data_IF_066757303276
#
_entry.id   IF_066757303276
#
_cell.length_a   1.000
_cell.length_b   1.000
_cell.length_c   1.000
_cell.angle_alpha   90.00
_cell.angle_beta   90.00
_cell.angle_gamma   90.00
#
_symmetry.space_group_name_H-M   'P 1'
#
loop_
_entity.id
_entity.type
_entity.pdbx_description
1 polymer ?
2 water ?
#
# COMPACT_ATOMS: atom_id res chain seq x y z
N UNK A 2 -10.09 9.53 -15.90
CA UNK A 2 -8.69 9.10 -15.63
C UNK A 2 -8.20 8.11 -16.67
N UNK A 3 -6.93 7.73 -16.58
CA UNK A 3 -6.41 6.78 -17.54
C UNK A 3 -5.40 5.76 -16.98
N UNK A 4 -4.58 6.14 -15.97
CA UNK A 4 -3.64 5.14 -15.45
C UNK A 4 -4.39 4.06 -14.65
N UNK A 5 -4.10 2.79 -14.93
CA UNK A 5 -4.75 1.66 -14.27
C UNK A 5 -4.73 1.71 -12.75
N UNK A 6 -3.58 2.05 -12.20
CA UNK A 6 -3.40 2.12 -10.76
C UNK A 6 -2.86 3.49 -10.34
N UNK A 7 -3.40 4.03 -9.25
CA UNK A 7 -2.99 5.35 -8.76
C UNK A 7 -2.73 5.43 -7.25
N UNK A 8 -1.96 6.43 -6.84
CA UNK A 8 -1.67 6.62 -5.44
C UNK A 8 -0.95 7.94 -5.18
N UNK A 9 -0.85 8.36 -3.91
CA UNK A 9 -0.16 9.62 -3.64
C UNK A 9 1.32 9.49 -4.00
N UNK A 10 1.88 10.54 -4.60
CA UNK A 10 3.28 10.53 -5.00
C UNK A 10 4.21 10.37 -3.79
N UNK A 11 3.79 10.93 -2.65
CA UNK A 11 4.54 10.87 -1.39
C UNK A 11 3.62 11.00 -0.17
N UNK A 12 3.99 10.35 0.93
CA UNK A 12 3.21 10.40 2.17
C UNK A 12 4.14 10.61 3.38
N UNK A 13 3.69 11.44 4.31
CA UNK A 13 4.48 11.74 5.49
C UNK A 13 3.81 11.39 6.81
N UNK A 14 4.61 10.85 7.72
CA UNK A 14 4.14 10.48 9.04
C UNK A 14 5.14 10.91 10.11
N UNK A 15 4.71 10.86 11.36
CA UNK A 15 5.56 11.25 12.47
C UNK A 15 5.94 10.04 13.32
N UNK A 16 7.17 10.04 13.82
CA UNK A 16 7.68 8.98 14.67
C UNK A 16 6.67 8.61 15.77
N UNK A 17 6.33 7.33 15.86
CA UNK A 17 5.35 6.84 16.83
C UNK A 17 3.95 7.16 16.36
N UNK A 18 3.88 7.83 15.22
CA UNK A 18 2.59 8.20 14.69
C UNK A 18 1.95 7.14 13.81
N UNK A 19 1.07 7.62 12.93
CA UNK A 19 0.35 6.75 12.02
C UNK A 19 0.20 7.43 10.66
N UNK A 20 0.15 6.65 9.59
CA UNK A 20 -0.03 7.22 8.27
C UNK A 20 -0.79 6.22 7.40
N UNK A 21 -1.67 6.73 6.55
CA UNK A 21 -2.43 5.87 5.66
C UNK A 21 -2.13 6.22 4.21
N UNK A 22 -2.41 5.27 3.33
CA UNK A 22 -2.18 5.43 1.90
C UNK A 22 -3.36 4.85 1.14
N UNK A 23 -3.82 5.60 0.14
CA UNK A 23 -4.94 5.18 -0.68
C UNK A 23 -4.53 5.01 -2.12
N UNK A 24 -4.68 3.79 -2.61
CA UNK A 24 -4.36 3.51 -3.99
C UNK A 24 -5.62 3.14 -4.76
N UNK A 25 -5.92 3.95 -5.78
CA UNK A 25 -7.11 3.77 -6.59
C UNK A 25 -6.79 3.04 -7.88
N UNK A 26 -7.62 2.05 -8.19
CA UNK A 26 -7.45 1.26 -9.40
C UNK A 26 -8.71 1.34 -10.22
N UNK A 27 -8.61 1.00 -11.50
CA UNK A 27 -9.74 1.06 -12.39
C UNK A 27 -10.61 -0.20 -12.40
N UNK A 28 -11.77 -0.11 -13.02
CA UNK A 28 -12.68 -1.24 -13.10
C UNK A 28 -11.92 -2.46 -13.62
N UNK A 29 -12.22 -3.62 -13.04
CA UNK A 29 -11.57 -4.85 -13.45
C UNK A 29 -10.63 -5.51 -12.45
N UNK A 30 -10.00 -4.73 -11.57
CA UNK A 30 -9.06 -5.31 -10.61
C UNK A 30 -9.64 -5.56 -9.22
N UNK A 31 -10.92 -5.25 -9.04
CA UNK A 31 -11.59 -5.43 -7.75
C UNK A 31 -11.30 -6.75 -7.02
N UNK A 32 -11.22 -7.84 -7.78
CA UNK A 32 -11.02 -9.17 -7.20
C UNK A 32 -9.56 -9.62 -7.05
N UNK A 33 -8.63 -8.86 -7.60
CA UNK A 33 -7.22 -9.22 -7.51
C UNK A 33 -6.69 -9.02 -6.09
N UNK A 34 -5.61 -9.71 -5.75
CA UNK A 34 -5.04 -9.54 -4.42
C UNK A 34 -4.36 -8.19 -4.39
N UNK A 35 -4.44 -7.50 -3.25
CA UNK A 35 -3.83 -6.18 -3.10
C UNK A 35 -2.73 -6.22 -2.04
N UNK A 36 -1.63 -5.51 -2.29
CA UNK A 36 -0.54 -5.50 -1.30
C UNK A 36 0.31 -4.25 -1.19
N UNK A 37 1.09 -4.22 -0.11
CA UNK A 37 1.98 -3.12 0.20
C UNK A 37 3.35 -3.74 0.37
N UNK A 38 4.25 -3.45 -0.56
CA UNK A 38 5.60 -3.99 -0.48
C UNK A 38 6.56 -2.85 -0.17
N UNK A 39 7.69 -3.18 0.44
CA UNK A 39 8.70 -2.18 0.76
C UNK A 39 9.89 -2.38 -0.17
N UNK A 40 10.45 -1.29 -0.70
CA UNK A 40 11.60 -1.39 -1.57
C UNK A 40 11.37 -0.80 -2.94
N UNK A 41 12.39 -0.15 -3.50
CA UNK A 41 12.23 0.47 -4.81
C UNK A 41 12.28 -0.55 -5.95
N UNK A 42 13.01 -1.64 -5.76
CA UNK A 42 13.12 -2.66 -6.79
C UNK A 42 11.96 -3.62 -6.62
N UNK A 43 11.14 -3.77 -7.66
CA UNK A 43 9.99 -4.66 -7.61
C UNK A 43 10.38 -6.12 -7.36
N UNK A 44 11.51 -6.56 -7.93
CA UNK A 44 11.97 -7.94 -7.75
C UNK A 44 12.25 -8.33 -6.30
N UNK A 45 13.15 -7.62 -5.63
CA UNK A 45 13.44 -7.96 -4.24
C UNK A 45 12.54 -7.17 -3.29
N UNK A 46 11.28 -7.05 -3.70
CA UNK A 46 10.24 -6.36 -2.93
C UNK A 46 10.07 -7.03 -1.58
N UNK A 47 9.78 -6.25 -0.55
CA UNK A 47 9.55 -6.83 0.76
C UNK A 47 8.06 -6.69 1.07
N UNK A 48 7.29 -7.74 0.80
CA UNK A 48 5.85 -7.71 1.05
C UNK A 48 5.55 -7.62 2.54
N UNK A 49 4.85 -6.56 2.93
CA UNK A 49 4.50 -6.34 4.33
C UNK A 49 3.13 -6.89 4.68
N UNK A 50 2.19 -6.76 3.75
CA UNK A 50 0.84 -7.25 3.98
C UNK A 50 0.09 -7.34 2.65
N UNK A 51 -0.97 -8.13 2.62
CA UNK A 51 -1.77 -8.26 1.42
C UNK A 51 -3.13 -8.88 1.70
N UNK A 52 -4.10 -8.61 0.83
CA UNK A 52 -5.44 -9.14 0.98
C UNK A 52 -5.54 -10.44 0.18
N UNK A 53 -6.65 -11.14 0.36
CA UNK A 53 -6.91 -12.39 -0.34
C UNK A 53 -7.80 -12.10 -1.54
N UNK A 54 -8.00 -10.82 -1.84
CA UNK A 54 -8.85 -10.46 -2.95
C UNK A 54 -10.26 -10.10 -2.50
N UNK A 55 -10.51 -10.18 -1.20
CA UNK A 55 -11.83 -9.85 -0.65
C UNK A 55 -11.78 -8.46 -0.01
N UNK A 56 -12.81 -8.12 0.77
CA UNK A 56 -12.84 -6.83 1.43
C UNK A 56 -12.52 -6.91 2.92
N UNK A 57 -11.95 -8.03 3.34
CA UNK A 57 -11.59 -8.23 4.73
C UNK A 57 -10.30 -7.46 5.03
N UNK A 58 -10.28 -6.74 6.14
CA UNK A 58 -9.07 -6.03 6.51
C UNK A 58 -8.07 -7.08 6.99
N UNK A 59 -6.82 -6.95 6.56
CA UNK A 59 -5.78 -7.88 6.96
C UNK A 59 -4.68 -7.06 7.59
N UNK A 60 -4.16 -7.54 8.71
CA UNK A 60 -3.09 -6.84 9.40
C UNK A 60 -1.90 -7.77 9.67
N UNK A 61 -0.70 -7.21 9.60
CA UNK A 61 0.52 -7.96 9.86
C UNK A 61 1.49 -7.06 10.58
N UNK A 62 1.59 -7.25 11.89
CA UNK A 62 2.46 -6.42 12.73
C UNK A 62 1.93 -4.99 12.73
N UNK A 63 2.73 -4.06 12.22
CA UNK A 63 2.36 -2.65 12.19
C UNK A 63 1.72 -2.15 10.90
N UNK A 64 1.32 -3.07 10.04
CA UNK A 64 0.70 -2.69 8.77
C UNK A 64 -0.62 -3.42 8.51
N UNK A 65 -1.68 -2.67 8.22
CA UNK A 65 -2.96 -3.30 7.91
C UNK A 65 -3.42 -2.80 6.55
N UNK A 66 -4.24 -3.59 5.87
CA UNK A 66 -4.74 -3.21 4.55
C UNK A 66 -6.18 -3.62 4.41
N UNK A 67 -6.98 -2.76 3.80
CA UNK A 67 -8.38 -3.07 3.59
C UNK A 67 -8.82 -2.54 2.23
N UNK A 68 -9.40 -3.41 1.42
CA UNK A 68 -9.83 -3.06 0.08
C UNK A 68 -11.31 -2.69 -0.01
N UNK A 69 -11.58 -1.50 -0.54
CA UNK A 69 -12.95 -1.04 -0.72
C UNK A 69 -13.27 -1.17 -2.20
N UNK A 70 -13.73 -2.36 -2.59
CA UNK A 70 -14.04 -2.66 -3.97
C UNK A 70 -15.13 -1.80 -4.61
N UNK A 71 -16.07 -1.29 -3.81
CA UNK A 71 -17.10 -0.43 -4.37
C UNK A 71 -16.44 0.90 -4.76
N UNK A 72 -15.52 1.37 -3.93
CA UNK A 72 -14.82 2.62 -4.19
C UNK A 72 -13.56 2.38 -5.03
N UNK A 73 -13.27 1.11 -5.31
CA UNK A 73 -12.09 0.74 -6.10
C UNK A 73 -10.81 1.38 -5.59
N UNK A 74 -10.61 1.33 -4.28
CA UNK A 74 -9.43 1.90 -3.66
C UNK A 74 -9.10 1.17 -2.37
N UNK A 75 -7.90 0.61 -2.27
CA UNK A 75 -7.57 -0.05 -1.01
C UNK A 75 -6.76 0.90 -0.15
N UNK A 76 -6.88 0.73 1.16
CA UNK A 76 -6.19 1.58 2.10
C UNK A 76 -5.15 0.84 2.93
N UNK A 77 -3.92 1.33 2.86
CA UNK A 77 -2.81 0.77 3.60
C UNK A 77 -2.58 1.65 4.83
N UNK A 78 -2.50 1.03 6.01
CA UNK A 78 -2.29 1.77 7.25
C UNK A 78 -1.08 1.27 8.04
N UNK A 79 -0.15 2.18 8.32
CA UNK A 79 1.04 1.85 9.09
C UNK A 79 0.99 2.53 10.45
N UNK A 80 1.06 1.74 11.51
CA UNK A 80 1.00 2.27 12.87
C UNK A 80 2.38 2.37 13.50
N UNK A 81 2.43 2.98 14.68
CA UNK A 81 3.67 3.16 15.43
C UNK A 81 4.88 3.35 14.52
N UNK A 82 4.84 4.38 13.67
CA UNK A 82 5.92 4.67 12.73
C UNK A 82 7.30 4.80 13.36
N UNK A 83 8.31 4.39 12.62
CA UNK A 83 9.70 4.48 13.05
C UNK A 83 10.49 5.23 11.99
N UNK A 84 11.61 5.83 12.37
CA UNK A 84 12.43 6.58 11.41
C UNK A 84 13.01 5.68 10.31
N UNK A 85 13.06 4.39 10.58
CA UNK A 85 13.62 3.42 9.64
C UNK A 85 12.58 3.00 8.61
N UNK A 86 11.36 3.47 8.72
CA UNK A 86 10.31 3.11 7.76
C UNK A 86 10.41 3.93 6.48
N UNK A 87 11.11 5.05 6.54
CA UNK A 87 11.27 5.90 5.37
C UNK A 87 11.89 5.07 4.27
N UNK A 88 11.21 5.00 3.13
CA UNK A 88 11.71 4.21 2.00
C UNK A 88 10.74 4.41 0.85
N UNK A 89 10.96 3.67 -0.23
CA UNK A 89 10.08 3.70 -1.38
C UNK A 89 9.27 2.42 -1.28
N UNK A 90 7.95 2.54 -1.43
CA UNK A 90 7.07 1.40 -1.34
C UNK A 90 6.26 1.22 -2.61
N UNK A 91 5.57 0.10 -2.71
CA UNK A 91 4.73 -0.14 -3.86
C UNK A 91 3.33 -0.53 -3.40
N UNK A 92 2.36 -0.14 -4.21
CA UNK A 92 0.97 -0.47 -4.00
C UNK A 92 0.78 -1.46 -5.14
N UNK A 93 0.67 -2.74 -4.82
CA UNK A 93 0.53 -3.73 -5.86
C UNK A 93 -0.77 -4.48 -5.91
N UNK A 94 -1.15 -4.83 -7.13
CA UNK A 94 -2.38 -5.57 -7.41
C UNK A 94 -1.93 -6.80 -8.19
N UNK A 95 -2.48 -7.97 -7.87
CA UNK A 95 -2.05 -9.18 -8.56
C UNK A 95 -2.99 -10.39 -8.45
N UNK A 96 -3.01 -11.20 -9.50
CA UNK A 96 -3.81 -12.41 -9.55
C UNK A 96 -3.66 -13.17 -10.87
N UNK A 97 -3.57 -14.49 -10.73
CA UNK A 97 -3.45 -15.41 -11.84
C UNK A 97 -2.81 -14.88 -13.12
N UNK A 98 -1.56 -14.43 -13.00
CA UNK A 98 -0.86 -13.95 -14.17
C UNK A 98 -0.67 -12.46 -14.38
N UNK A 99 -1.52 -11.63 -13.78
CA UNK A 99 -1.39 -10.20 -13.98
C UNK A 99 -1.08 -9.41 -12.72
N UNK A 100 -0.52 -8.21 -12.90
CA UNK A 100 -0.21 -7.33 -11.79
C UNK A 100 0.14 -5.91 -12.24
N UNK A 101 -0.16 -4.96 -11.36
CA UNK A 101 0.09 -3.56 -11.60
C UNK A 101 0.70 -3.05 -10.31
N UNK A 102 1.40 -1.93 -10.39
CA UNK A 102 2.02 -1.36 -9.21
C UNK A 102 2.43 0.08 -9.44
N UNK A 103 2.33 0.89 -8.39
CA UNK A 103 2.75 2.27 -8.50
C UNK A 103 3.52 2.56 -7.22
N UNK A 104 4.64 3.25 -7.33
CA UNK A 104 5.43 3.54 -6.14
C UNK A 104 4.92 4.71 -5.33
N UNK A 105 5.10 4.62 -4.02
CA UNK A 105 4.71 5.67 -3.08
C UNK A 105 5.93 5.91 -2.21
N UNK A 106 6.35 7.16 -2.08
CA UNK A 106 7.50 7.46 -1.26
C UNK A 106 7.05 7.79 0.15
N UNK A 107 7.54 7.04 1.14
CA UNK A 107 7.17 7.29 2.52
C UNK A 107 8.23 8.07 3.29
N UNK A 108 7.81 9.14 3.96
CA UNK A 108 8.71 9.99 4.75
C UNK A 108 8.31 9.97 6.22
N UNK A 109 9.32 9.93 7.08
CA UNK A 109 9.08 9.89 8.51
C UNK A 109 9.78 11.04 9.20
N UNK A 110 9.05 11.75 10.05
CA UNK A 110 9.64 12.85 10.80
C UNK A 110 9.69 12.45 12.28
N UNK A 111 10.62 13.00 13.05
CA UNK A 111 10.74 12.66 14.48
C UNK A 111 10.04 13.66 15.40
N UNK A 112 10.06 13.40 16.72
CA UNK A 112 9.54 14.44 17.58
C UNK A 112 10.83 15.07 18.18
N UNK A 113 11.16 14.87 19.45
CA UNK A 113 10.75 14.20 20.70
C UNK A 113 9.70 15.00 21.47
#
# INVERSE_FOLDING_TARGET
RGIPQITGPTTVNGLERGSLTVQCVYRSGWETYLKWWCRGAIWRDCKILVKTSGSEQEVKRDRVSIKDNQKNRTFTVTMEDLMKTDADTYWCGIEKTGNDLGVTVQVTIDPAPVTQEETSSSPT
#
